data_IF_002251085092
#
_entry.id   IF_002251085092
#
_cell.length_a   1.000
_cell.length_b   1.000
_cell.length_c   1.000
_cell.angle_alpha   90.00
_cell.angle_beta   90.00
_cell.angle_gamma   90.00
#
_symmetry.space_group_name_H-M   'P 1'
#
loop_
_entity.id
_entity.type
_entity.pdbx_description
1 polymer ?
#
# COMPACT_ATOMS: atom_id res chain seq x y z
N UNK A 1 7.42 8.47 1.65
CA UNK A 1 6.56 9.29 0.44
C UNK A 1 5.21 8.78 0.16
N UNK A 2 4.28 9.72 0.25
CA UNK A 2 2.87 9.42 -0.26
C UNK A 2 2.80 8.02 -0.35
N UNK A 3 1.61 7.18 0.05
CA UNK A 3 1.50 6.02 -0.26
C UNK A 3 -0.27 6.64 -1.32
N UNK A 4 -0.02 6.31 -2.54
CA UNK A 4 -1.07 6.40 -3.75
C UNK A 4 -1.34 4.93 -4.62
N UNK A 5 -2.73 4.54 -4.27
CA UNK A 5 -2.53 3.66 -5.32
C UNK A 5 -3.79 4.34 -6.05
N UNK A 6 -3.75 3.88 -7.83
CA UNK A 6 -4.60 4.45 -8.41
C UNK A 6 -5.45 2.95 -9.08
N UNK A 7 -6.71 3.13 -8.88
CA UNK A 7 -7.67 1.86 -9.10
C UNK A 7 -8.76 2.13 -10.12
N UNK A 8 -8.73 1.59 -11.19
CA UNK A 8 -10.38 2.05 -12.15
C UNK A 8 -11.23 1.30 -11.52
N UNK A 9 -12.28 1.78 -11.61
CA UNK A 9 -13.61 1.28 -11.37
C UNK A 9 -13.77 -0.03 -13.01
N UNK A 10 -13.78 -0.83 -12.08
CA UNK A 10 -14.58 -2.03 -13.38
C UNK A 10 -16.13 -2.13 -13.59
N UNK A 11 -16.82 -1.07 -13.77
CA UNK A 11 -17.85 -0.64 -14.51
C UNK A 11 -17.76 0.20 -15.44
N UNK A 12 -17.57 1.46 -15.41
CA UNK A 12 -17.03 2.57 -16.28
C UNK A 12 -15.60 2.58 -16.40
N UNK A 13 -14.71 2.40 -16.03
CA UNK A 13 -13.35 2.66 -16.62
C UNK A 13 -12.43 3.93 -15.71
N UNK A 14 -13.36 4.51 -14.95
CA UNK A 14 -13.33 5.55 -14.08
C UNK A 14 -12.02 5.46 -13.38
N UNK A 15 -10.83 6.59 -13.11
CA UNK A 15 -9.82 6.37 -12.38
C UNK A 15 -10.08 6.77 -11.24
N UNK A 16 -9.15 6.15 -9.70
CA UNK A 16 -8.94 7.11 -8.56
C UNK A 16 -7.61 7.03 -8.01
N UNK A 17 -7.55 7.83 -8.05
CA UNK A 17 -6.03 7.94 -7.40
C UNK A 17 -6.35 7.82 -5.65
N UNK A 18 -6.46 7.05 -4.97
CA UNK A 18 -6.30 6.87 -3.27
C UNK A 18 -5.21 6.80 -2.17
N UNK A 19 -5.22 7.92 -1.94
CA UNK A 19 -3.69 8.25 -1.09
C UNK A 19 -4.42 7.49 0.49
N UNK A 20 -3.38 6.47 0.79
CA UNK A 20 -3.02 6.14 2.51
C UNK A 20 -2.00 7.03 2.99
N UNK A 21 -2.41 7.13 4.14
CA UNK A 21 -1.91 8.41 5.78
C UNK A 21 -1.08 6.52 6.16
N UNK A 22 0.16 6.77 6.46
CA UNK A 22 0.56 5.92 7.28
C UNK A 22 -0.16 5.66 8.61
N UNK A 23 -0.29 6.82 9.40
CA UNK A 23 -1.05 6.49 10.77
C UNK A 23 -2.14 5.36 10.10
N UNK A 24 -3.41 5.49 8.92
CA UNK A 24 -4.20 4.42 8.88
C UNK A 24 -4.08 3.39 8.43
N UNK A 25 -3.02 3.66 7.69
CA UNK A 25 -2.15 1.48 7.75
C UNK A 25 -1.63 1.05 8.68
N UNK A 26 -1.21 1.76 9.45
CA UNK A 26 -0.37 1.05 10.89
C UNK A 26 -1.56 0.80 11.65
N UNK A 27 -2.60 1.07 11.33
CA UNK A 27 -4.31 1.09 12.61
C UNK A 27 -4.46 -0.20 11.31
N UNK A 28 -4.76 0.07 10.52
CA UNK A 28 -5.30 -0.92 9.63
C UNK A 28 -4.65 -2.69 9.80
N UNK A 29 -3.24 -2.65 9.56
CA UNK A 29 -2.42 -3.49 9.46
C UNK A 29 -1.85 -4.33 10.67
N UNK A 30 -1.91 -3.06 11.86
CA UNK A 30 -1.35 -3.39 13.31
C UNK A 30 0.19 -3.93 13.24
N UNK A 31 0.82 -2.85 12.11
CA UNK A 31 2.34 -3.26 12.06
C UNK A 31 3.55 -2.23 12.75
N UNK A 32 2.52 -0.82 13.05
CA UNK A 32 2.96 -0.44 14.35
C UNK A 32 1.90 1.02 14.94
N UNK A 33 2.45 1.58 15.90
CA UNK A 33 1.19 2.56 16.48
C UNK A 33 1.04 3.81 15.14
N UNK A 34 -0.51 3.73 15.46
CA UNK A 34 -0.45 5.14 14.88
C UNK A 34 -0.21 6.22 15.17
N UNK A 35 0.21 6.65 16.66
CA UNK A 35 0.98 7.99 16.47
C UNK A 35 2.00 8.02 15.55
N UNK A 36 2.76 7.40 15.48
CA UNK A 36 4.20 6.88 14.76
C UNK A 36 4.08 7.51 12.83
N UNK A 37 2.67 6.76 12.79
CA UNK A 37 1.98 6.97 11.60
C UNK A 37 1.74 8.52 11.25
N UNK A 38 1.14 9.19 12.06
CA UNK A 38 0.80 10.53 12.38
C UNK A 38 2.25 11.23 12.22
N UNK A 39 3.21 11.20 13.06
CA UNK A 39 4.40 12.15 13.01
C UNK A 39 5.21 11.99 11.15
N UNK A 40 5.31 10.43 10.72
CA UNK A 40 4.94 10.39 9.25
C UNK A 40 4.77 10.88 8.35
N UNK A 41 3.24 10.66 8.57
CA UNK A 41 2.46 11.67 7.44
C UNK A 41 2.31 13.45 7.44
N UNK A 42 2.65 13.87 9.00
CA UNK A 42 2.95 15.19 9.37
C UNK A 42 4.43 16.01 8.09
N UNK A 43 5.00 15.12 8.02
CA UNK A 43 6.44 15.07 7.65
C UNK A 43 6.47 15.14 6.10
N UNK A 44 5.70 14.22 5.93
CA UNK A 44 4.61 14.21 4.52
C UNK A 44 4.46 15.07 3.78
N UNK A 45 3.50 15.51 4.92
CA UNK A 45 2.67 17.02 4.27
C UNK A 45 3.24 18.13 4.21
N UNK A 46 4.39 18.50 5.18
CA UNK A 46 4.79 19.56 5.06
C UNK A 46 6.14 19.40 4.03
N UNK A 47 6.78 18.14 3.53
CA UNK A 47 6.99 17.92 2.50
C UNK A 47 6.38 18.18 1.08
N UNK A 48 5.04 18.73 1.62
CA UNK A 48 4.49 19.21 -0.14
C UNK A 48 4.48 17.74 -0.69
N UNK A 49 4.81 16.43 -0.32
CA UNK A 49 4.76 15.55 -1.13
C UNK A 49 2.68 15.18 -1.69
N UNK A 50 2.55 15.28 -0.48
CA UNK A 50 1.00 14.73 -0.78
C UNK A 50 0.32 15.82 -2.16
N UNK A 51 0.44 16.78 -1.79
CA UNK A 51 -0.33 18.04 -2.55
C UNK A 51 0.04 18.09 -4.09
N UNK A 52 1.73 17.68 -4.53
CA UNK A 52 2.13 17.52 -5.23
C UNK A 52 1.85 16.27 -6.23
N UNK A 53 1.42 15.30 -5.27
CA UNK A 53 0.94 14.02 -5.93
C UNK A 53 -0.91 13.75 -6.29
N UNK A 54 -1.32 14.81 -5.46
CA UNK A 54 -2.55 15.39 -5.66
C UNK A 54 -3.02 16.00 -6.94
N UNK A 55 -1.85 16.51 -7.29
CA UNK A 55 -1.98 17.63 -8.14
C UNK A 55 -1.72 16.86 -9.89
N UNK A 56 -0.62 16.22 -9.44
CA UNK A 56 -0.18 15.01 -10.96
C UNK A 56 -1.87 13.67 -11.23
N UNK A 57 -2.32 13.33 -9.64
CA UNK A 57 -3.36 12.63 -10.10
C UNK A 57 -4.87 13.62 -10.66
N UNK A 58 -5.13 14.72 -10.39
CA UNK A 58 -6.03 15.36 -11.12
C UNK A 58 -6.08 15.83 -12.11
N UNK A 59 -4.38 16.12 -12.59
CA UNK A 59 -4.09 16.20 -14.28
C UNK A 59 -4.10 15.44 -15.04
N UNK A 60 -3.80 14.20 -14.53
CA UNK A 60 -4.13 12.94 -15.32
C UNK A 60 -5.64 12.16 -15.50
N UNK A 61 -6.67 13.45 -14.87
CA UNK A 61 -8.35 13.05 -14.93
C UNK A 61 -8.30 11.75 -13.79
N UNK A 62 -7.77 11.82 -13.39
CA UNK A 62 -8.08 11.03 -11.77
C UNK A 62 -9.21 11.16 -11.01
N UNK A 63 -9.72 11.14 -10.49
CA UNK A 63 -10.31 11.32 -8.85
C UNK A 63 -9.89 10.87 -7.64
N UNK A 64 -9.46 12.23 -7.29
CA UNK A 64 -8.23 11.81 -6.19
C UNK A 64 -9.18 11.85 -4.52
N UNK A 65 -8.86 10.72 -3.85
CA UNK A 65 -9.48 10.15 -2.67
C UNK A 65 -8.79 10.25 -1.83
N UNK A 66 -8.81 10.55 -0.07
CA UNK A 66 -7.96 10.18 0.47
C UNK A 66 -8.89 9.10 1.55
N UNK A 67 -8.32 8.16 2.01
CA UNK A 67 -8.73 7.29 2.38
C UNK A 67 -8.85 7.11 3.91
N UNK A 68 -8.47 8.15 4.63
CA UNK A 68 -8.58 8.62 5.96
C UNK A 68 -10.04 9.45 6.31
N UNK A 69 -10.61 9.49 5.05
CA UNK A 69 -11.78 9.74 5.18
C UNK A 69 -13.01 9.25 4.72
N UNK A 70 -12.50 8.81 3.28
CA UNK A 70 -13.67 7.40 3.12
C UNK A 70 -12.98 5.90 2.58
N UNK A 71 -13.06 5.33 2.80
CA UNK A 71 -12.88 4.15 2.86
C UNK A 71 -13.51 3.18 1.45
N UNK A 72 -14.64 3.76 1.59
CA UNK A 72 -15.77 3.27 0.50
C UNK A 72 -16.14 4.55 -0.45
N UNK A 73 -16.64 4.33 -1.75
CA UNK A 73 -17.52 5.77 -2.79
C UNK A 73 -18.12 4.44 -3.38
N UNK A 74 -19.54 5.17 -3.76
CA UNK A 74 -20.46 4.58 -5.04
C UNK A 74 -19.62 5.51 -6.05
N UNK A 75 -18.95 5.12 -7.14
CA UNK A 75 -19.16 5.15 -8.40
C UNK A 75 -20.08 6.45 -9.28
N UNK A 76 -20.19 7.19 -10.10
CA UNK A 76 -21.04 7.37 -10.99
C UNK A 76 -21.65 6.86 -11.24
N UNK A 77 -21.49 5.45 -11.73
CA UNK A 77 -21.91 4.29 -12.39
C UNK A 77 -22.79 3.36 -11.32
N UNK A 78 -22.84 3.67 -10.54
CA UNK A 78 -23.86 3.05 -9.25
C UNK A 78 -22.89 1.58 -8.53
N UNK A 79 -21.34 1.63 -9.10
CA UNK A 79 -20.71 0.21 -8.40
C UNK A 79 -20.41 0.94 -6.96
N UNK A 80 -20.34 0.08 -6.47
CA UNK A 80 -19.43 0.22 -4.61
C UNK A 80 -17.72 0.48 -5.14
N UNK A 81 -17.51 1.01 -4.81
CA UNK A 81 -16.05 0.84 -4.31
C UNK A 81 -15.50 1.00 -3.04
N UNK A 82 -14.74 0.08 -3.08
CA UNK A 82 -13.80 -0.54 -1.59
C UNK A 82 -12.36 0.04 -1.99
N UNK A 83 -11.86 0.91 -0.83
CA UNK A 83 -10.85 1.56 -0.74
C UNK A 83 -10.13 1.30 0.37
N UNK A 84 -10.31 0.19 0.98
CA UNK A 84 -9.81 -0.31 2.35
C UNK A 84 -9.07 -1.32 1.59
N UNK A 85 -7.68 -0.97 2.04
CA UNK A 85 -6.35 -1.44 1.43
C UNK A 85 -6.16 -2.98 1.70
N UNK A 86 -6.89 -3.04 2.78
CA UNK A 86 -6.89 -4.41 3.50
C UNK A 86 -7.94 -5.45 2.83
N UNK A 87 -8.66 -4.98 2.35
CA UNK A 87 -9.46 -6.21 1.19
C UNK A 87 -9.34 -6.24 -0.03
N UNK A 88 -7.78 -5.76 -0.56
CA UNK A 88 -7.43 -5.59 -1.66
C UNK A 88 -6.67 -7.10 -2.42
N UNK A 89 -7.00 -7.93 -3.23
CA UNK A 89 -6.45 -9.27 -3.58
C UNK A 89 -5.54 -9.44 -3.38
N UNK A 90 -4.18 -8.26 -3.38
CA UNK A 90 -2.89 -8.03 -3.84
C UNK A 90 -2.60 -8.00 -2.19
N UNK A 91 -2.94 -7.53 -1.00
CA UNK A 91 -2.70 -7.16 -0.03
C UNK A 91 -2.32 -9.01 0.51
N UNK A 92 -1.47 -9.40 1.58
CA UNK A 92 -1.51 -10.66 2.23
C UNK A 92 -2.23 -10.19 3.40
N UNK A 93 -3.37 -11.25 3.40
CA UNK A 93 -4.39 -11.23 4.58
C UNK A 93 -3.61 -11.58 6.21
N UNK A 94 -2.28 -12.69 5.30
CA UNK A 94 -1.91 -12.78 6.79
C UNK A 94 -0.42 -13.20 6.81
N UNK A 95 0.38 -12.71 8.10
CA UNK A 95 1.67 -12.65 8.10
C UNK A 95 2.09 -13.98 7.60
N UNK A 96 1.34 -15.01 7.59
CA UNK A 96 1.69 -16.44 7.66
C UNK A 96 1.41 -16.63 5.71
N UNK A 97 0.85 -16.33 5.25
CA UNK A 97 0.96 -16.26 3.81
C UNK A 97 1.87 -15.34 2.96
N UNK A 98 2.32 -14.23 3.36
CA UNK A 98 3.40 -12.73 3.25
C UNK A 98 4.80 -14.32 3.13
N UNK A 99 5.27 -15.31 4.26
CA UNK A 99 6.01 -15.90 4.11
C UNK A 99 6.28 -17.11 3.35
N UNK A 100 4.64 -17.67 3.48
CA UNK A 100 4.76 -18.60 2.11
C UNK A 100 4.99 -18.57 0.63
N UNK A 101 4.81 -17.25 0.08
CA UNK A 101 4.86 -16.62 -0.95
C UNK A 101 6.79 -16.73 -1.37
N UNK A 102 7.21 -16.09 0.32
CA UNK A 102 8.86 -16.24 -0.46
C UNK A 102 9.38 -17.55 -0.39
N UNK A 103 8.57 -18.38 -1.53
CA UNK A 103 9.27 -19.90 -2.24
C UNK A 103 9.97 -18.93 -3.89
N UNK A 104 11.22 -18.06 -3.68
CA UNK A 104 11.40 -17.41 -4.78
C UNK A 104 12.73 -16.97 -4.17
N UNK A 105 13.52 -17.29 -3.15
CA UNK A 105 15.24 -17.69 -3.29
C UNK A 105 15.61 -18.20 -3.91
N UNK A 106 16.39 -17.96 -4.87
CA UNK A 106 17.42 -18.41 -5.82
C UNK A 106 18.35 -19.09 -4.30
N UNK A 107 19.02 -20.20 -4.35
CA UNK A 107 19.79 -20.29 -3.03
C UNK A 107 21.10 -19.61 -3.77
N UNK A 108 21.82 -18.53 -2.39
CA UNK A 108 22.95 -18.36 -2.94
C UNK A 108 23.82 -19.43 -3.35
N UNK A 109 24.80 -19.65 -3.87
CA UNK A 109 25.40 -21.23 -3.77
C UNK A 109 26.36 -20.80 -2.72
N UNK A 110 25.85 -22.10 -1.83
CA UNK A 110 27.05 -22.12 -0.46
C UNK A 110 28.60 -22.45 -1.00
N UNK A 111 29.11 -21.48 -0.42
CA UNK A 111 30.95 -22.04 -0.61
C UNK A 111 31.14 -23.07 0.05
N UNK A 112 31.92 -23.99 -0.92
CA UNK A 112 32.35 -25.52 -0.29
C UNK A 112 32.70 -25.32 0.82
N UNK A 113 31.92 -26.56 1.90
CA UNK A 113 32.04 -26.91 2.85
C UNK A 113 33.43 -27.29 3.82
N UNK A 114 34.15 -26.91 4.90
CA UNK A 114 35.27 -27.13 5.36
C UNK A 114 35.35 -28.42 5.69
N UNK A 115 36.42 -28.89 4.84
CA UNK A 115 37.19 -30.42 4.60
C UNK A 115 37.48 -30.56 6.67
N UNK A 116 36.78 -31.29 7.07
CA UNK A 116 36.97 -32.12 8.43
C UNK A 116 38.47 -32.34 8.44
N UNK A 117 39.22 -31.96 10.25
CA UNK A 117 40.71 -32.87 9.90
C UNK A 117 40.72 -34.34 10.23
N UNK A 118 41.38 -35.16 9.38
CA UNK A 118 41.07 -36.72 9.56
C UNK A 118 41.95 -37.03 10.44
N UNK A 119 41.43 -38.17 11.19
CA UNK A 119 42.06 -39.09 12.67
C UNK A 119 43.20 -39.43 11.91
#
# INVERSE_FOLDING_TARGET
MALIFTFPCGGCGRRYSVHYPKALLYELSGSAPREMGVAEDRAEQASGAIEAARAAAEQSGNIWVDASFELERVCLCGKKLDFNIMHHPRVPQSKELAQKRQTGLIPFPTGPAPKKPGT
#
